data_IF_019442349300
#
_entry.id   IF_019442349300
#
_cell.length_a   1.000
_cell.length_b   1.000
_cell.length_c   1.000
_cell.angle_alpha   90.00
_cell.angle_beta   90.00
_cell.angle_gamma   90.00
#
_symmetry.space_group_name_H-M   'P 1'
#
loop_
_entity.id
_entity.type
_entity.pdbx_description
1 polymer ?
#
# COMPACT_ATOMS: atom_id res chain seq x y z
N UNK A 1 -7.96 -63.49 -24.06
CA UNK A 1 -7.26 -62.26 -24.00
C UNK A 1 -8.16 -61.25 -24.40
N UNK A 2 -8.39 -59.60 -23.59
CA UNK A 2 -8.63 -58.91 -23.42
C UNK A 2 -7.90 -57.80 -23.57
N UNK A 3 -8.43 -56.54 -24.50
CA UNK A 3 -7.07 -55.82 -24.92
C UNK A 3 -8.12 -54.36 -23.97
N UNK A 4 -7.19 -54.08 -23.24
CA UNK A 4 -7.73 -52.97 -22.41
C UNK A 4 -7.47 -51.39 -23.39
N UNK A 5 -8.43 -50.60 -23.76
CA UNK A 5 -9.28 -49.67 -24.42
C UNK A 5 -8.12 -48.68 -23.14
N UNK A 6 -7.41 -47.95 -23.43
CA UNK A 6 -6.50 -46.92 -22.66
C UNK A 6 -7.22 -45.62 -23.40
N UNK A 7 -8.24 -45.13 -22.87
CA UNK A 7 -8.90 -43.51 -23.21
C UNK A 7 -7.65 -42.36 -22.62
N UNK A 8 -6.91 -41.95 -23.64
CA UNK A 8 -5.92 -40.55 -23.12
C UNK A 8 -7.35 -39.73 -22.75
N UNK A 9 -7.46 -38.82 -21.74
CA UNK A 9 -8.12 -37.75 -21.27
C UNK A 9 -7.22 -36.69 -21.44
N UNK A 10 -7.33 -35.88 -22.94
CA UNK A 10 -6.75 -34.79 -23.24
C UNK A 10 -7.60 -33.77 -22.70
N UNK A 11 -6.64 -33.28 -21.78
CA UNK A 11 -6.63 -31.91 -21.09
C UNK A 11 -6.30 -30.65 -21.44
N UNK A 12 -7.62 -30.13 -21.89
CA UNK A 12 -7.72 -28.85 -22.67
C UNK A 12 -7.22 -27.53 -21.69
N UNK A 13 -5.91 -27.44 -22.09
CA UNK A 13 -5.26 -26.16 -21.52
C UNK A 13 -6.28 -25.03 -22.29
N UNK A 14 -6.72 -24.60 -21.48
CA UNK A 14 -7.58 -23.07 -21.74
C UNK A 14 -6.35 -22.34 -21.28
N UNK A 15 -6.89 -21.13 -22.67
CA UNK A 15 -6.01 -20.31 -22.27
C UNK A 15 -6.20 -19.11 -21.53
N UNK A 16 -5.50 -18.75 -20.27
CA UNK A 16 -5.82 -17.45 -18.81
C UNK A 16 -5.71 -16.53 -19.70
N UNK A 17 -6.89 -15.79 -20.19
CA UNK A 17 -6.50 -14.27 -20.11
C UNK A 17 -5.82 -13.42 -19.32
N UNK A 18 -4.72 -13.10 -19.73
CA UNK A 18 -3.53 -12.50 -19.17
C UNK A 18 -4.29 -10.90 -18.09
N UNK A 19 -5.13 -10.84 -17.30
CA UNK A 19 -5.87 -9.75 -16.75
C UNK A 19 -4.31 -8.63 -16.87
N UNK A 20 -4.99 -7.62 -17.86
CA UNK A 20 -4.13 -6.82 -17.89
C UNK A 20 -4.22 -5.66 -16.99
N UNK A 21 -3.77 -6.26 -15.62
CA UNK A 21 -3.68 -5.21 -14.70
C UNK A 21 -2.54 -3.99 -14.66
N UNK A 22 -2.73 -2.94 -14.73
CA UNK A 22 -2.05 -1.97 -15.00
C UNK A 22 -0.75 -1.85 -13.77
N UNK A 23 0.22 -1.75 -14.35
CA UNK A 23 1.18 -1.71 -12.86
C UNK A 23 1.08 -0.94 -11.91
N UNK A 24 1.03 -1.31 -10.42
CA UNK A 24 0.93 -0.19 -9.24
C UNK A 24 2.10 1.25 -9.16
N UNK A 25 3.28 0.51 -9.47
CA UNK A 25 4.38 2.30 -9.84
C UNK A 25 4.04 2.52 -10.55
N UNK A 26 3.49 2.30 -12.14
CA UNK A 26 3.13 3.29 -12.89
C UNK A 26 2.19 3.83 -12.92
N UNK A 27 1.37 3.37 -12.21
CA UNK A 27 -0.03 4.33 -11.66
C UNK A 27 0.57 5.50 -10.43
N UNK A 28 0.91 5.43 -9.56
CA UNK A 28 1.33 5.67 -8.71
C UNK A 28 2.59 6.77 -9.18
N UNK A 29 3.30 6.50 -10.44
CA UNK A 29 3.86 7.85 -10.73
C UNK A 29 2.94 8.97 -11.60
N UNK A 30 1.91 8.27 -12.28
CA UNK A 30 0.95 8.85 -12.63
C UNK A 30 0.14 9.52 -11.94
N UNK A 31 -0.60 9.39 -10.58
CA UNK A 31 -0.66 9.80 -9.49
C UNK A 31 0.08 11.26 -9.22
N UNK A 32 1.42 11.06 -8.83
CA UNK A 32 2.35 11.95 -8.68
C UNK A 32 2.74 13.08 -9.91
N UNK A 33 2.53 13.18 -11.10
CA UNK A 33 2.86 13.98 -11.76
C UNK A 33 1.26 14.39 -12.46
N UNK A 34 0.28 14.15 -11.85
CA UNK A 34 -1.47 14.82 -12.20
C UNK A 34 -1.25 16.44 -11.77
N UNK A 35 -1.69 17.39 -12.02
CA UNK A 35 -1.79 18.19 -11.82
C UNK A 35 -3.43 18.58 -11.25
N UNK A 36 -3.38 18.25 -9.51
CA UNK A 36 -4.28 17.68 -8.62
C UNK A 36 -4.99 19.47 -8.20
N UNK A 37 -4.80 20.24 -9.10
CA UNK A 37 -5.31 21.72 -8.95
C UNK A 37 -5.86 22.33 -9.97
N UNK A 38 -6.07 21.68 -11.13
CA UNK A 38 -6.23 21.73 -12.26
C UNK A 38 -7.94 22.89 -12.25
N UNK A 39 -8.61 22.01 -11.38
CA UNK A 39 -9.88 23.26 -10.94
C UNK A 39 -9.51 24.64 -11.04
N UNK A 40 -8.51 25.33 -10.26
CA UNK A 40 -8.21 26.43 -9.94
C UNK A 40 -7.90 27.42 -11.15
N UNK A 41 -7.36 26.45 -12.52
CA UNK A 41 -6.62 27.16 -13.32
C UNK A 41 -7.94 27.89 -13.92
N UNK A 42 -7.55 29.20 -14.53
CA UNK A 42 -8.55 30.28 -14.91
C UNK A 42 -8.32 30.01 -16.99
N UNK A 43 -7.49 29.53 -17.14
CA UNK A 43 -7.40 28.72 -18.36
C UNK A 43 -7.93 27.91 -18.74
N UNK A 44 -8.82 28.13 -19.78
CA UNK A 44 -10.12 26.84 -19.92
C UNK A 44 -8.94 25.73 -20.32
N UNK A 45 -7.89 25.66 -21.12
CA UNK A 45 -7.47 24.79 -21.75
C UNK A 45 -6.87 23.96 -21.07
N UNK A 46 -6.13 24.65 -19.64
CA UNK A 46 -5.38 23.74 -18.65
C UNK A 46 -6.54 23.22 -17.74
N UNK A 47 -7.70 23.54 -17.63
CA UNK A 47 -8.95 23.50 -16.92
C UNK A 47 -9.40 21.48 -17.25
N UNK A 48 -9.86 22.10 -18.70
CA UNK A 48 -10.09 20.49 -20.11
C UNK A 48 -9.29 19.61 -19.40
N UNK A 49 -7.76 19.81 -19.52
CA UNK A 49 -6.93 18.85 -19.89
C UNK A 49 -6.96 18.61 -18.41
N UNK A 50 -6.80 18.78 -17.13
CA UNK A 50 -6.63 18.38 -15.88
C UNK A 50 -8.35 17.77 -15.51
N UNK A 51 -9.16 17.63 -15.83
CA UNK A 51 -10.20 17.54 -16.07
C UNK A 51 -10.46 15.70 -16.54
N UNK A 52 -10.46 15.60 -17.84
CA UNK A 52 -9.84 14.37 -18.65
C UNK A 52 -8.65 13.97 -18.20
N UNK A 53 -7.32 14.32 -17.58
CA UNK A 53 -6.35 13.24 -17.06
C UNK A 53 -6.77 13.03 -15.86
N UNK A 54 -8.25 13.49 -15.20
CA UNK A 54 -8.96 13.14 -13.72
C UNK A 54 -9.74 12.09 -13.90
N UNK A 55 -10.39 11.82 -15.12
CA UNK A 55 -11.34 10.96 -15.16
C UNK A 55 -10.62 9.67 -15.94
N UNK A 56 -9.57 10.04 -16.76
CA UNK A 56 -8.55 8.73 -16.92
C UNK A 56 -8.22 8.02 -15.42
N UNK A 57 -7.63 8.52 -14.93
CA UNK A 57 -6.45 8.33 -13.68
C UNK A 57 -8.13 7.22 -12.33
N UNK A 58 -8.88 8.21 -12.88
CA UNK A 58 -10.20 7.34 -11.82
C UNK A 58 -11.04 6.11 -12.74
N UNK A 59 -10.96 6.35 -13.92
CA UNK A 59 -11.36 5.08 -14.68
C UNK A 59 -10.15 4.11 -14.66
N UNK A 60 -9.24 4.42 -14.67
CA UNK A 60 -8.13 3.60 -14.93
C UNK A 60 -7.97 2.81 -13.58
N UNK A 61 -7.95 3.52 -12.42
CA UNK A 61 -8.15 3.13 -11.01
C UNK A 61 -9.06 2.07 -10.43
N UNK A 62 -10.14 2.10 -11.14
CA UNK A 62 -11.24 1.35 -10.99
C UNK A 62 -11.14 0.10 -11.95
N UNK A 63 -11.03 0.46 -12.81
CA UNK A 63 -10.40 -1.01 -14.45
C UNK A 63 -9.32 -2.13 -13.71
N UNK A 64 -8.41 -1.24 -13.14
CA UNK A 64 -6.94 -1.81 -12.43
C UNK A 64 -7.67 -2.69 -11.15
N UNK A 65 -8.35 -2.83 -10.20
CA UNK A 65 -8.63 -3.00 -9.15
C UNK A 65 -8.84 -2.36 -7.74
N UNK A 66 -9.17 -3.01 -6.53
CA UNK A 66 -9.50 -2.52 -5.62
C UNK A 66 -8.33 -1.36 -4.30
N UNK A 67 -6.63 -2.05 -5.13
CA UNK A 67 -5.50 -1.47 -4.06
C UNK A 67 -5.20 0.20 -5.32
N UNK A 68 -5.74 -0.14 -6.69
CA UNK A 68 -5.52 1.26 -7.09
C UNK A 68 -6.72 2.16 -6.78
N UNK A 69 -7.67 1.62 -6.98
CA UNK A 69 -9.06 2.59 -6.35
C UNK A 69 -8.44 3.85 -4.98
N UNK A 70 -7.97 2.37 -4.33
CA UNK A 70 -7.68 2.77 -2.81
C UNK A 70 -6.77 3.84 -3.15
N UNK A 71 -5.55 3.57 -3.55
CA UNK A 71 -4.39 4.19 -4.22
C UNK A 71 -4.81 5.68 -4.49
N UNK A 72 -5.72 6.02 -5.40
CA UNK A 72 -6.30 7.18 -6.12
C UNK A 72 -6.94 8.03 -5.33
N UNK A 73 -7.90 7.51 -4.23
CA UNK A 73 -8.39 8.11 -3.30
C UNK A 73 -7.66 8.51 -2.13
N UNK A 74 -6.64 7.95 -1.57
CA UNK A 74 -5.54 8.36 -0.88
C UNK A 74 -4.73 9.46 -1.39
N UNK A 75 -4.08 9.70 -2.82
CA UNK A 75 -3.95 10.85 -2.95
C UNK A 75 -4.50 11.92 -3.34
N UNK A 76 -5.80 11.99 -3.41
CA UNK A 76 -6.95 12.73 -3.13
C UNK A 76 -6.99 13.32 -2.47
N UNK A 77 -7.23 12.52 -1.29
CA UNK A 77 -6.90 13.35 0.28
C UNK A 77 -5.82 13.78 0.45
N UNK A 78 -4.91 13.52 0.26
CA UNK A 78 -3.59 13.82 0.30
C UNK A 78 -3.26 15.71 -0.19
N UNK A 79 -4.18 15.41 -1.43
CA UNK A 79 -3.83 16.96 -2.31
C UNK A 79 -4.92 17.80 -1.97
N UNK A 80 -6.09 17.04 -1.24
CA UNK A 80 -7.39 17.60 -0.69
C UNK A 80 -7.68 18.34 0.69
N UNK A 81 -6.32 18.34 1.33
CA UNK A 81 -5.92 18.52 2.78
C UNK A 81 -4.69 19.46 2.75
N UNK A 82 -4.33 19.86 4.30
CA UNK A 82 -3.29 20.46 4.19
C UNK A 82 -3.40 22.15 4.82
N UNK A 83 -2.02 22.81 4.78
CA UNK A 83 -2.55 24.37 5.11
C UNK A 83 -2.81 25.11 4.03
N UNK A 84 -2.88 24.71 2.79
CA UNK A 84 -3.59 25.71 1.99
C UNK A 84 -5.43 25.60 2.33
N UNK A 85 -5.68 24.18 2.98
CA UNK A 85 -7.05 23.94 3.60
C UNK A 85 -7.73 24.14 4.66
N UNK A 86 -6.59 24.67 5.57
CA UNK A 86 -7.18 24.86 6.94
C UNK A 86 -7.39 23.40 7.61
N UNK A 87 -6.82 22.49 7.20
CA UNK A 87 -6.99 21.07 7.31
C UNK A 87 -6.03 20.27 8.01
N UNK A 88 -5.50 19.26 8.49
CA UNK A 88 -4.40 18.37 9.19
C UNK A 88 -4.42 17.84 7.66
N UNK A 89 -2.71 17.68 7.58
CA UNK A 89 -2.51 17.35 6.27
C UNK A 89 -2.79 15.39 6.38
N UNK A 90 -3.31 15.17 5.65
CA UNK A 90 -3.69 13.47 5.04
C UNK A 90 -2.35 13.23 4.54
N UNK A 91 -1.49 12.15 5.31
CA UNK A 91 -0.36 11.35 4.75
C UNK A 91 -0.23 11.03 3.63
N UNK A 92 0.78 11.10 2.77
CA UNK A 92 1.18 10.93 1.73
C UNK A 92 1.60 9.22 1.51
N UNK A 93 0.57 8.25 0.98
CA UNK A 93 0.87 6.94 0.58
C UNK A 93 2.70 6.37 0.21
N UNK A 94 2.97 6.00 0.67
CA UNK A 94 4.70 5.74 0.26
C UNK A 94 4.82 5.37 -1.13
N UNK A 95 5.71 4.97 -1.66
CA UNK A 95 5.87 4.64 -3.42
C UNK A 95 5.78 2.96 -3.59
N UNK A 96 4.65 2.52 -4.30
CA UNK A 96 4.81 0.77 -4.02
C UNK A 96 6.32 0.75 -4.72
N UNK A 97 6.67 -0.81 -4.02
CA UNK A 97 8.06 -1.28 -4.36
C UNK A 97 7.83 -2.88 -3.76
N UNK A 98 8.45 -3.11 -4.60
CA UNK A 98 8.68 -4.70 -4.94
C UNK A 98 9.03 -5.23 -3.67
N UNK A 99 8.49 -5.82 -3.12
CA UNK A 99 9.35 -6.41 -1.75
C UNK A 99 10.65 -7.71 -2.13
N UNK A 100 11.58 -7.47 -1.68
CA UNK A 100 12.95 -8.21 -2.18
C UNK A 100 13.15 -9.15 -1.27
N UNK A 101 13.84 -10.17 -0.79
CA UNK A 101 13.93 -10.55 0.50
C UNK A 101 15.11 -10.14 1.18
N UNK A 102 15.94 -9.26 0.75
CA UNK A 102 16.41 -8.86 1.17
C UNK A 102 16.04 -7.66 2.23
N UNK A 103 14.91 -6.79 1.62
CA UNK A 103 13.96 -6.24 2.42
C UNK A 103 13.25 -7.20 3.44
N UNK A 104 12.36 -7.74 3.21
CA UNK A 104 12.03 -8.78 4.23
C UNK A 104 12.94 -8.99 5.29
N UNK A 105 13.97 -9.07 5.50
CA UNK A 105 14.84 -9.75 6.32
C UNK A 105 15.18 -8.50 7.18
N UNK A 106 15.74 -7.43 6.38
CA UNK A 106 16.09 -5.52 6.98
C UNK A 106 14.79 -5.28 7.64
N UNK A 107 13.43 -5.80 6.80
CA UNK A 107 12.33 -5.56 8.27
C UNK A 107 12.65 -6.34 9.61
N UNK A 108 12.63 -7.54 9.32
CA UNK A 108 13.10 -8.29 10.56
C UNK A 108 13.82 -7.86 11.42
N UNK A 109 14.83 -7.47 10.98
CA UNK A 109 16.21 -6.61 11.85
C UNK A 109 15.68 -5.51 12.54
N UNK A 110 15.37 -4.50 11.11
CA UNK A 110 14.84 -3.56 11.89
C UNK A 110 13.52 -3.68 13.24
N UNK A 111 12.32 -4.18 13.44
CA UNK A 111 11.75 -5.20 14.11
C UNK A 111 12.54 -5.22 15.52
N UNK A 112 13.33 -6.02 15.43
CA UNK A 112 14.28 -6.59 16.79
C UNK A 112 15.00 -5.51 17.31
N UNK A 113 15.50 -4.89 16.61
CA UNK A 113 16.09 -3.18 17.02
C UNK A 113 14.99 -2.64 17.41
N UNK A 114 13.87 -2.43 16.93
CA UNK A 114 13.04 -1.45 17.51
C UNK A 114 12.07 -1.95 18.78
N UNK A 115 12.32 -3.25 19.13
CA UNK A 115 11.77 -3.97 20.42
C UNK A 115 12.79 -3.48 21.51
N UNK A 116 14.14 -4.20 21.03
CA UNK A 116 15.03 -3.96 21.64
C UNK A 116 15.11 -2.48 22.27
N UNK A 117 15.16 -1.12 21.36
CA UNK A 117 15.21 -0.09 21.87
C UNK A 117 13.29 0.45 23.07
N UNK A 118 12.40 -0.04 22.44
CA UNK A 118 11.36 -0.12 23.36
C UNK A 118 11.47 -0.72 24.83
N UNK A 119 11.57 -1.64 24.71
CA UNK A 119 12.38 -2.52 26.01
C UNK A 119 13.15 -1.37 26.96
N UNK A 120 14.24 -1.11 26.29
CA UNK A 120 15.39 -0.32 27.31
C UNK A 120 14.51 1.21 27.55
N UNK A 121 13.84 2.03 26.52
CA UNK A 121 12.52 2.80 26.81
C UNK A 121 11.73 2.83 28.30
N UNK A 122 11.23 1.47 27.87
CA UNK A 122 10.13 1.06 29.09
C UNK A 122 10.44 0.88 30.25
N UNK A 123 12.88 0.30 30.39
CA UNK A 123 13.41 0.26 31.44
C UNK A 123 13.52 1.84 32.35
N UNK A 124 13.92 2.60 31.37
CA UNK A 124 14.83 3.64 31.67
C UNK A 124 13.08 4.88 32.08
N UNK A 125 12.26 4.64 31.78
CA UNK A 125 11.21 5.29 31.67
C UNK A 125 11.16 6.37 32.83
N UNK A 126 11.32 6.35 33.71
CA UNK A 126 11.33 7.40 34.78
C UNK A 126 11.88 8.28 34.85
N UNK A 127 13.28 8.17 34.74
CA UNK A 127 14.68 8.93 34.21
C UNK A 127 14.37 9.57 33.03
N UNK A 128 13.80 9.32 31.37
CA UNK A 128 13.54 10.16 30.89
C UNK A 128 12.46 10.99 30.30
N UNK A 129 13.26 12.69 30.03
CA UNK A 129 11.91 13.42 29.61
C UNK A 129 10.44 12.96 28.21
N UNK A 130 9.60 13.44 28.04
CA UNK A 130 8.62 12.96 27.75
C UNK A 130 8.85 12.91 26.29
N UNK A 131 9.42 14.05 26.33
CA UNK A 131 9.35 13.90 24.57
C UNK A 131 10.32 12.47 23.85
N UNK A 132 11.19 12.09 25.16
CA UNK A 132 11.77 11.01 24.28
C UNK A 132 10.56 9.58 24.79
N UNK A 133 9.72 9.76 25.70
CA UNK A 133 8.78 8.67 25.93
C UNK A 133 7.85 8.66 24.61
N UNK A 134 8.04 9.99 24.06
CA UNK A 134 6.76 9.40 22.72
C UNK A 134 7.20 8.98 21.19
N UNK A 135 8.57 8.80 21.54
CA UNK A 135 9.25 7.42 20.27
C UNK A 135 8.47 6.37 20.39
N UNK A 136 7.75 5.93 19.69
CA UNK A 136 7.66 4.49 19.25
C UNK A 136 8.46 4.15 18.27
N UNK A 137 9.30 3.38 18.42
CA UNK A 137 10.38 2.85 17.64
C UNK A 137 9.89 1.67 16.51
N UNK A 138 8.66 0.83 17.32
CA UNK A 138 8.32 0.14 16.77
C UNK A 138 7.30 0.31 15.27
N UNK A 139 6.70 1.39 15.98
CA UNK A 139 5.82 2.32 15.06
C UNK A 139 6.15 1.88 13.48
N UNK A 140 7.15 2.74 13.07
CA UNK A 140 7.84 2.51 11.65
C UNK A 140 8.20 1.68 10.92
N UNK A 141 8.61 0.44 11.55
CA UNK A 141 8.58 -0.59 10.96
C UNK A 141 6.73 -1.16 10.80
N UNK A 142 6.11 -1.25 11.46
CA UNK A 142 4.47 -1.76 11.71
C UNK A 142 4.19 -0.63 10.18
N UNK A 143 4.26 0.06 10.29
CA UNK A 143 3.28 1.42 9.26
C UNK A 143 4.31 0.93 8.48
N UNK A 144 5.66 1.00 7.45
CA UNK A 144 5.99 -0.06 6.27
C UNK A 144 5.31 -1.49 6.00
N UNK A 145 4.91 -2.24 6.67
CA UNK A 145 4.16 -3.37 6.76
C UNK A 145 3.21 -3.09 6.04
N UNK A 146 2.81 -2.13 7.46
CA UNK A 146 1.09 -1.90 6.55
C UNK A 146 1.16 -1.39 5.19
N UNK A 147 1.62 -0.89 4.69
CA UNK A 147 1.72 -0.26 3.13
C UNK A 147 2.01 -1.55 2.75
N UNK A 148 3.08 -2.30 2.67
CA UNK A 148 3.39 -3.19 2.01
C UNK A 148 1.56 -4.50 1.97
N UNK A 149 1.52 -4.69 3.13
CA UNK A 149 -0.04 -5.34 3.05
C UNK A 149 -1.15 -4.96 2.22
N UNK A 150 -1.60 -3.18 2.24
CA UNK A 150 -2.39 -2.61 1.35
C UNK A 150 -2.20 -2.71 0.04
N UNK A 151 -0.89 -2.79 -0.80
CA UNK A 151 -0.21 -3.20 -1.96
C UNK A 151 -0.46 -4.38 -2.32
N UNK A 152 -0.06 -5.50 -1.19
CA UNK A 152 -0.44 -6.76 -1.71
C UNK A 152 -1.70 -6.96 -1.98
N UNK A 153 -2.91 -6.17 -2.14
CA UNK A 153 -3.70 -6.55 -1.71
C UNK A 153 -4.94 -7.68 -0.97
N UNK A 154 -4.96 -8.75 -1.78
CA UNK A 154 -5.25 -10.37 -1.28
C UNK A 154 -4.08 -11.13 -1.32
N UNK A 155 -2.90 -10.95 -1.68
CA UNK A 155 -1.92 -11.59 -1.34
C UNK A 155 -1.12 -12.05 0.22
N UNK A 156 -1.28 -13.10 0.34
CA UNK A 156 -0.60 -13.63 1.59
C UNK A 156 0.79 -12.95 1.99
N UNK A 157 1.01 -12.66 3.14
CA UNK A 157 2.13 -11.99 3.80
C UNK A 157 3.48 -13.17 3.44
N UNK A 158 4.51 -12.76 3.22
CA UNK A 158 5.72 -13.47 3.00
C UNK A 158 6.20 -14.34 4.41
N UNK A 159 6.55 -15.38 4.28
CA UNK A 159 6.71 -16.64 5.67
C UNK A 159 7.66 -15.68 6.70
N UNK A 160 8.45 -15.16 6.18
CA UNK A 160 9.12 -14.14 7.02
C UNK A 160 8.68 -13.16 7.86
N UNK A 161 7.60 -12.29 7.29
CA UNK A 161 7.03 -11.63 7.70
C UNK A 161 5.69 -12.24 8.33
N UNK A 162 5.34 -13.30 8.13
CA UNK A 162 3.99 -13.88 8.66
C UNK A 162 4.50 -14.93 10.02
N UNK A 163 5.72 -14.91 10.32
CA UNK A 163 6.26 -15.69 11.25
C UNK A 163 6.20 -14.34 12.69
N UNK A 164 6.14 -13.17 12.46
CA UNK A 164 6.23 -12.20 13.14
C UNK A 164 4.60 -11.99 13.82
N UNK A 165 3.91 -11.88 15.23
CA UNK A 165 2.90 -11.18 15.25
C UNK A 165 2.66 -10.31 15.04
N UNK A 166 3.37 -9.45 14.92
CA UNK A 166 3.37 -7.75 14.84
C UNK A 166 2.77 -7.40 13.59
N UNK A 167 4.31 -8.09 12.96
CA UNK A 167 4.31 -7.63 11.66
C UNK A 167 3.29 -8.30 10.47
N UNK A 168 2.79 -9.69 11.04
CA UNK A 168 1.15 -9.96 10.50
C UNK A 168 0.35 -9.44 10.71
N UNK A 169 0.37 -8.78 11.71
CA UNK A 169 -1.06 -8.28 11.98
C UNK A 169 -1.14 -6.82 11.45
N UNK A 170 0.17 -6.34 11.23
CA UNK A 170 0.41 -4.66 10.25
C UNK A 170 -0.10 -5.25 9.14
N UNK A 171 0.53 -6.07 8.35
CA UNK A 171 0.19 -6.91 7.41
C UNK A 171 -1.09 -7.17 7.12
N UNK A 172 -2.09 -7.84 7.55
CA UNK A 172 -3.55 -8.06 7.42
C UNK A 172 -3.85 -6.82 7.33
N UNK A 173 -3.54 -5.56 8.30
CA UNK A 173 -4.41 -4.51 8.68
C UNK A 173 -4.25 -3.22 7.04
N UNK A 174 -3.35 -3.68 6.58
CA UNK A 174 -3.38 -2.96 5.40
C UNK A 174 -4.08 -3.39 4.21
N UNK A 175 -4.30 -4.76 4.47
CA UNK A 175 -5.22 -5.71 3.16
C UNK A 175 -6.36 -5.15 3.86
N UNK A 176 -6.84 -5.40 5.08
CA UNK A 176 -8.33 -4.43 5.15
C UNK A 176 -8.52 -3.06 4.94
N UNK A 177 -7.68 -2.20 5.30
CA UNK A 177 -7.86 -0.95 4.65
C UNK A 177 -8.19 -0.75 3.49
N UNK A 178 -7.43 -1.79 2.30
CA UNK A 178 -7.82 -1.37 0.99
C UNK A 178 -9.29 -2.31 1.17
N UNK A 179 -9.74 -2.86 1.24
CA UNK A 179 -11.40 -3.66 1.64
C UNK A 179 -12.48 -2.61 2.13
N UNK A 180 -11.67 -1.71 3.28
CA UNK A 180 -12.95 -0.85 3.85
C UNK A 180 -13.04 0.58 3.21
N UNK A 181 -11.86 0.91 2.36
CA UNK A 181 -11.78 1.67 1.53
C UNK A 181 -11.10 2.90 2.88
N UNK A 182 -10.43 2.51 3.82
CA UNK A 182 -9.69 3.27 5.11
C UNK A 182 -8.69 3.69 4.84
N UNK A 183 -8.04 4.54 5.10
CA UNK A 183 -6.57 5.04 5.50
C UNK A 183 -5.63 4.83 6.97
N UNK A 184 -5.09 4.21 6.38
CA UNK A 184 -3.92 3.99 7.55
C UNK A 184 -3.88 4.62 8.63
N UNK A 185 -5.16 3.85 10.04
CA UNK A 185 -4.65 5.01 10.92
C UNK A 185 -3.79 3.52 11.70
N UNK A 186 -3.07 3.60 12.76
CA UNK A 186 -2.41 2.70 13.72
C UNK A 186 -2.16 3.92 14.75
#
# INVERSE_FOLDING_TARGET
>A
MNIGHITLLRSKTQPQAKSTVFPLAAFYAHLQNHDWYYCFSEDRAAYRAGEVSEQRLRKLARDSGPVHEWLWEEFSKHKGTGPAWNTPQHPMPPAPADLTFRDMVNIRIEMAKAELVAKIIASVKPFLPSSIVQLDPVWRVMQKVLYLGAYAGQGKAPAIIASHPKLAGAWEQGQELVTAKEHPTI
#
